data_IF_446790297564
#
_entry.id   IF_446790297564
#
_cell.length_a   1.000
_cell.length_b   1.000
_cell.length_c   1.000
_cell.angle_alpha   90.00
_cell.angle_beta   90.00
_cell.angle_gamma   90.00
#
_symmetry.space_group_name_H-M   'P 1'
#
loop_
_entity.id
_entity.type
_entity.pdbx_description
1 polymer ?
#
# COMPACT_ATOMS: atom_id res chain seq x y z
N UNK A 1 15.34 -9.37 -13.35
CA UNK A 1 15.71 -8.32 -12.90
C UNK A 1 17.54 -7.95 -13.75
N UNK A 2 17.33 -8.49 -14.66
CA UNK A 2 18.51 -8.18 -15.58
C UNK A 2 17.95 -6.97 -16.97
N UNK A 3 16.85 -6.80 -16.92
CA UNK A 3 16.84 -5.13 -17.36
C UNK A 3 16.51 -4.23 -16.57
N UNK A 4 17.65 -3.74 -15.57
CA UNK A 4 18.59 -2.93 -15.02
C UNK A 4 19.67 -2.84 -14.54
N UNK A 5 20.65 -1.83 -15.11
CA UNK A 5 22.12 -1.47 -14.59
C UNK A 5 22.38 -1.78 -13.40
N UNK A 6 23.12 -2.44 -12.72
CA UNK A 6 23.25 -2.73 -11.14
C UNK A 6 24.14 -1.47 -11.16
N UNK A 7 25.10 -0.87 -12.18
CA UNK A 7 25.95 0.77 -11.40
C UNK A 7 25.01 1.58 -11.59
N UNK A 8 24.18 1.86 -12.45
CA UNK A 8 23.60 2.99 -12.86
C UNK A 8 22.02 3.13 -12.37
N UNK A 9 21.02 2.33 -12.42
CA UNK A 9 19.90 2.54 -11.61
C UNK A 9 19.72 2.48 -10.38
N UNK A 10 18.93 3.22 -9.91
CA UNK A 10 18.67 3.07 -8.37
C UNK A 10 17.35 2.06 -8.10
N UNK A 11 17.68 1.00 -7.76
CA UNK A 11 16.26 0.09 -7.14
C UNK A 11 16.45 0.06 -5.69
N UNK A 12 15.00 -0.05 -5.34
CA UNK A 12 14.89 -0.36 -3.84
C UNK A 12 13.53 -1.78 -3.96
N UNK A 13 13.56 -2.36 -2.91
CA UNK A 13 12.43 -3.57 -2.44
C UNK A 13 12.01 -3.47 -1.56
N UNK A 14 10.98 -3.72 -1.58
CA UNK A 14 10.18 -4.07 -0.34
C UNK A 14 8.72 -4.72 -0.68
N UNK A 15 8.59 -5.52 0.79
CA UNK A 15 7.35 -6.33 0.55
C UNK A 15 6.64 -6.39 1.72
N UNK A 16 5.15 -6.47 1.11
CA UNK A 16 4.64 -6.12 2.46
C UNK A 16 3.24 -7.18 2.53
N UNK A 17 2.67 -7.32 3.87
CA UNK A 17 1.63 -8.46 4.00
C UNK A 17 0.67 -7.57 5.55
N UNK A 18 0.78 -8.15 6.82
CA UNK A 18 0.18 -7.10 7.54
C UNK A 18 0.93 -5.52 8.01
N UNK A 19 2.29 -5.24 7.42
CA UNK A 19 2.64 -3.81 7.61
C UNK A 19 3.60 -4.45 6.10
N UNK A 20 4.93 -3.35 6.39
CA UNK A 20 5.95 -3.40 5.00
C UNK A 20 7.42 -3.29 5.75
N UNK A 21 8.36 -4.21 4.81
CA UNK A 21 9.54 -3.93 5.39
C UNK A 21 10.27 -3.46 4.31
N UNK A 22 11.33 -2.63 4.15
CA UNK A 22 12.28 -2.33 3.56
C UNK A 22 13.83 -3.26 3.29
N UNK A 23 13.42 -4.40 2.54
CA UNK A 23 14.42 -5.32 2.76
C UNK A 23 15.88 -4.87 1.46
N UNK A 24 15.77 -4.17 0.75
CA UNK A 24 16.34 -3.54 -0.01
C UNK A 24 16.34 -1.52 -0.39
N UNK A 25 16.66 -0.83 0.69
CA UNK A 25 16.72 0.56 0.89
C UNK A 25 17.42 1.03 -0.51
N UNK A 26 16.50 2.04 -1.25
CA UNK A 26 17.13 2.70 -2.24
C UNK A 26 18.51 3.55 -2.18
N UNK A 27 19.36 3.68 -2.90
CA UNK A 27 20.74 4.13 -2.59
C UNK A 27 20.08 5.72 -2.40
N UNK A 28 20.21 6.38 -1.77
CA UNK A 28 20.36 7.68 -1.73
C UNK A 28 21.20 8.61 -2.11
N UNK A 29 22.68 8.40 -1.51
CA UNK A 29 23.93 9.11 -2.00
C UNK A 29 24.43 8.48 -3.31
N UNK A 30 24.57 7.24 -3.95
CA UNK A 30 24.95 6.81 -5.85
C UNK A 30 23.87 6.07 -6.22
N UNK A 31 24.32 5.67 -7.67
CA UNK A 31 24.17 5.32 -8.39
C UNK A 31 24.20 3.84 -7.64
N UNK A 32 23.14 2.53 -8.32
CA UNK A 32 23.16 1.30 -8.43
C UNK A 32 22.77 0.57 -7.28
N UNK A 33 22.51 -0.66 -7.19
CA UNK A 33 22.04 -1.52 -6.08
C UNK A 33 22.45 -2.78 -6.10
N UNK A 34 22.28 -3.05 -5.37
CA UNK A 34 22.65 -4.56 -5.00
C UNK A 34 21.64 -6.00 -5.48
N UNK A 35 21.85 -6.16 -6.67
CA UNK A 35 21.30 -7.34 -7.54
C UNK A 35 20.76 -9.08 -6.46
N UNK A 36 21.83 -9.04 -6.06
CA UNK A 36 22.14 -10.58 -5.55
C UNK A 36 21.41 -10.81 -4.40
N UNK A 37 21.88 -9.62 -3.40
CA UNK A 37 20.81 -9.38 -1.77
C UNK A 37 19.34 -9.11 -2.51
N UNK A 38 19.31 -8.90 -3.47
CA UNK A 38 17.60 -8.36 -3.97
C UNK A 38 16.99 -9.58 -4.41
N UNK A 39 17.96 -10.49 -5.05
CA UNK A 39 17.61 -11.65 -5.20
C UNK A 39 17.42 -13.11 -4.60
N UNK A 40 18.10 -12.81 -2.96
CA UNK A 40 18.08 -13.35 -1.74
C UNK A 40 17.33 -13.17 -1.41
N UNK A 41 16.56 -11.91 -1.43
CA UNK A 41 15.28 -11.43 -0.37
C UNK A 41 14.15 -11.98 -1.07
N UNK A 42 13.79 -11.63 -2.50
CA UNK A 42 12.15 -12.51 -3.22
C UNK A 42 12.87 -13.77 -2.92
N UNK A 43 13.53 -14.53 -3.13
CA UNK A 43 13.63 -16.10 -2.72
C UNK A 43 13.25 -16.52 -1.20
N UNK A 44 13.32 -15.88 -0.66
CA UNK A 44 12.96 -15.96 1.28
C UNK A 44 11.45 -15.57 1.67
N UNK A 45 11.12 -14.92 0.43
CA UNK A 45 9.63 -14.12 1.44
C UNK A 45 8.51 -15.11 0.99
N UNK A 46 8.01 -15.06 2.96
CA UNK A 46 6.51 -15.76 2.91
C UNK A 46 5.49 -15.11 2.73
N UNK A 47 4.54 -15.26 1.92
CA UNK A 47 3.72 -14.55 1.98
C UNK A 47 2.50 -15.30 2.53
N UNK A 48 2.14 -14.96 3.36
CA UNK A 48 1.01 -15.11 4.82
C UNK A 48 0.18 -13.77 5.12
N UNK A 49 -1.13 -13.64 5.78
CA UNK A 49 -1.62 -13.04 6.24
C UNK A 49 -2.33 -11.93 5.29
N UNK A 50 -2.26 -10.33 6.34
CA UNK A 50 -3.44 -9.43 5.67
C UNK A 50 -2.79 -8.55 4.73
N UNK A 51 -3.33 -7.63 3.86
CA UNK A 51 -2.77 -6.78 2.67
C UNK A 51 -3.06 -5.33 2.71
N UNK A 52 -2.32 -5.04 3.71
CA UNK A 52 -1.90 -3.89 4.11
C UNK A 52 -0.58 -2.92 2.88
N UNK A 53 -1.68 -2.59 1.45
CA UNK A 53 -1.28 -2.24 0.31
C UNK A 53 -0.78 -0.92 0.85
N UNK A 54 -1.41 -0.12 1.56
CA UNK A 54 -0.75 1.49 1.82
C UNK A 54 0.52 1.39 2.59
N UNK A 55 0.83 0.76 3.16
CA UNK A 55 2.14 0.84 3.90
C UNK A 55 3.27 0.39 2.64
N UNK A 56 2.69 -0.66 1.68
CA UNK A 56 3.80 -1.13 0.46
C UNK A 56 4.18 0.37 -0.29
N UNK A 57 2.90 1.33 -0.50
CA UNK A 57 2.94 2.46 -1.53
C UNK A 57 3.55 3.35 -0.52
N UNK A 58 3.34 3.99 0.77
CA UNK A 58 3.86 4.68 1.03
C UNK A 58 5.56 4.23 1.36
N UNK A 59 5.57 2.93 1.65
CA UNK A 59 7.48 3.01 1.68
C UNK A 59 8.06 3.43 0.57
N UNK A 60 7.39 2.87 -0.93
CA UNK A 60 7.90 3.08 -1.99
C UNK A 60 7.82 4.31 -2.47
N UNK A 61 6.84 5.13 -2.25
CA UNK A 61 6.91 6.94 -2.33
C UNK A 61 8.22 7.64 -1.58
N UNK A 62 7.93 6.87 -0.62
CA UNK A 62 9.12 7.65 0.58
C UNK A 62 10.58 7.14 0.01
N UNK A 63 10.93 6.10 -0.26
CA UNK A 63 11.96 5.74 -1.05
C UNK A 63 12.26 6.81 -2.14
N UNK A 64 11.54 6.72 -3.08
CA UNK A 64 11.80 7.72 -4.08
C UNK A 64 11.81 9.08 -3.35
N UNK A 65 11.15 9.89 -2.40
CA UNK A 65 11.20 11.12 -2.28
C UNK A 65 12.52 11.12 -0.98
N UNK A 66 13.25 10.22 -0.72
CA UNK A 66 14.34 10.43 0.40
C UNK A 66 15.92 10.72 -0.51
N UNK A 67 16.25 10.18 -1.76
CA UNK A 67 16.61 10.81 -2.79
C UNK A 67 17.20 12.14 -2.41
N UNK A 68 17.84 12.96 -2.48
CA UNK A 68 18.27 14.41 -2.77
C UNK A 68 17.66 14.71 -4.12
N UNK A 69 16.65 16.04 -4.00
CA UNK A 69 15.78 16.15 -5.35
C UNK A 69 17.30 16.68 -6.87
N UNK A 70 18.30 17.26 -6.13
CA UNK A 70 19.53 17.52 -7.51
C UNK A 70 20.52 15.73 -7.49
N UNK A 71 19.94 15.40 -7.16
CA UNK A 71 20.66 13.67 -7.05
C UNK A 71 19.28 12.64 -8.00
N UNK A 72 17.90 13.25 -7.86
CA UNK A 72 16.66 12.34 -8.14
C UNK A 72 16.87 12.07 -10.09
N UNK A 73 16.78 11.22 -10.09
CA UNK A 73 16.23 10.32 -11.78
C UNK A 73 14.85 11.84 -12.32
N UNK A 74 15.06 11.84 -13.38
CA UNK A 74 13.99 12.46 -13.90
C UNK A 74 13.14 11.45 -14.14
N UNK A 75 13.00 10.23 -14.71
CA UNK A 75 12.36 8.96 -14.47
C UNK A 75 12.28 8.38 -12.95
N UNK A 76 11.21 8.82 -12.87
CA UNK A 76 11.00 7.91 -10.95
C UNK A 76 9.82 6.61 -11.33
N UNK A 77 9.57 5.55 -11.08
CA UNK A 77 9.09 4.45 -11.15
C UNK A 77 8.61 4.12 -9.83
N UNK A 78 6.98 3.30 -9.53
CA UNK A 78 7.06 2.00 -8.41
C UNK A 78 6.16 1.40 -9.09
N UNK A 79 6.85 -0.16 -8.79
CA UNK A 79 6.38 -1.34 -9.58
C UNK A 79 5.57 -1.86 -8.55
N UNK A 80 4.59 -1.96 -8.35
CA UNK A 80 3.88 -2.40 -7.51
C UNK A 80 3.07 -3.95 -7.36
N UNK A 81 3.17 -5.03 -7.34
CA UNK A 81 2.57 -6.37 -7.25
C UNK A 81 1.70 -7.03 -6.46
N UNK A 82 0.71 -7.02 -6.28
CA UNK A 82 -0.27 -7.97 -5.07
C UNK A 82 -1.49 -9.07 -5.96
N UNK A 83 -1.96 -9.84 -5.32
CA UNK A 83 -2.78 -10.87 -5.83
C UNK A 83 -4.44 -10.64 -5.37
N UNK A 84 -4.41 -9.75 -4.15
CA UNK A 84 -5.70 -9.41 -3.62
C UNK A 84 -5.99 -7.81 -3.45
N UNK A 85 -7.00 -7.88 -2.30
CA UNK A 85 -7.70 -6.62 -2.37
C UNK A 85 -6.74 -6.26 -1.05
N UNK A 86 -6.72 -4.67 -0.45
CA UNK A 86 -6.13 -3.93 0.64
C UNK A 86 -7.16 -4.89 1.56
N UNK A 87 -6.24 -5.07 2.64
CA UNK A 87 -7.71 -5.55 3.41
C UNK A 87 -6.84 -5.17 4.96
N UNK A 88 -5.74 -4.32 4.99
CA UNK A 88 -4.83 -3.46 6.17
C UNK A 88 -4.55 -2.37 5.97
N UNK A 89 -4.50 -1.88 7.01
CA UNK A 89 -3.99 -0.42 7.35
C UNK A 89 -3.30 -0.15 8.75
N UNK A 90 -1.97 0.75 8.71
CA UNK A 90 -1.25 1.40 9.71
C UNK A 90 -2.21 2.51 10.14
N UNK A 91 -2.19 2.71 11.68
CA UNK A 91 -2.51 3.84 11.93
C UNK A 91 -2.13 3.98 13.73
N UNK A 92 -1.92 4.96 13.91
CA UNK A 92 -2.17 5.66 15.45
C UNK A 92 -3.42 5.92 15.93
N UNK A 93 -3.94 4.96 16.78
CA UNK A 93 -5.04 5.03 17.31
C UNK A 93 -5.30 5.43 18.71
N UNK A 94 -6.31 6.68 18.58
CA UNK A 94 -6.74 7.38 20.31
C UNK A 94 -7.79 6.11 21.23
N UNK A 95 -6.78 5.58 22.28
CA UNK A 95 -7.30 4.53 22.91
C UNK A 95 -8.55 5.00 23.97
N UNK A 96 -9.71 4.57 24.27
CA UNK A 96 -10.47 4.94 25.45
C UNK A 96 -9.47 5.34 26.91
N UNK A 97 -8.66 4.30 26.63
CA UNK A 97 -7.53 4.44 28.30
C UNK A 97 -5.98 5.12 27.63
N UNK A 98 -5.60 5.97 27.61
CA UNK A 98 -4.59 6.62 27.01
C UNK A 98 -2.93 5.66 27.50
N UNK A 99 -3.25 5.09 28.74
CA UNK A 99 -1.88 4.31 29.04
C UNK A 99 -1.31 2.94 28.38
N UNK A 100 -2.12 2.67 27.15
CA UNK A 100 -1.82 1.28 26.38
C UNK A 100 -1.49 1.37 25.38
N UNK A 101 -1.54 2.24 24.31
CA UNK A 101 -1.07 2.21 22.89
C UNK A 101 -0.78 3.85 22.65
N UNK A 102 0.56 4.31 22.08
CA UNK A 102 1.03 5.70 21.89
C UNK A 102 1.79 5.64 20.74
N UNK A 103 1.97 4.27 20.18
CA UNK A 103 2.69 4.16 18.55
C UNK A 103 1.71 3.67 17.62
N UNK A 104 2.04 4.06 16.53
CA UNK A 104 1.01 3.56 14.96
C UNK A 104 1.49 1.84 15.16
N UNK A 105 -0.12 1.40 14.47
CA UNK A 105 0.59 -0.30 13.94
C UNK A 105 -0.70 -0.84 13.14
N UNK A 106 -0.19 -1.55 12.73
CA UNK A 106 -1.23 -2.24 11.31
C UNK A 106 -2.71 -3.42 12.22
N UNK A 107 -3.59 -2.93 11.38
CA UNK A 107 -4.68 -3.82 11.79
C UNK A 107 -5.22 -4.54 10.81
N UNK A 108 -6.05 -4.85 10.81
CA UNK A 108 -7.15 -5.40 9.54
C UNK A 108 -8.62 -4.67 9.23
N UNK A 109 -9.37 -4.96 8.35
CA UNK A 109 -10.39 -4.63 7.98
C UNK A 109 -11.82 -5.23 9.14
N UNK A 110 -11.50 -5.88 9.72
CA UNK A 110 -12.02 -7.06 11.24
C UNK A 110 -11.38 -6.07 12.06
N UNK A 111 -10.50 -5.01 12.49
CA UNK A 111 -10.14 -4.47 13.40
C UNK A 111 -9.31 -5.47 14.60
N UNK A 112 -8.70 -6.67 13.95
CA UNK A 112 -7.87 -7.46 14.60
C UNK A 112 -6.26 -6.52 14.65
N UNK A 113 -5.72 -6.71 15.47
CA UNK A 113 -4.24 -6.42 15.23
C UNK A 113 -3.72 -5.21 16.13
N UNK A 114 -3.18 -4.48 15.61
CA UNK A 114 -2.13 -3.03 15.99
C UNK A 114 -0.68 -3.72 16.03
N UNK A 115 -0.56 -4.60 15.06
CA UNK A 115 0.97 -5.26 15.12
C UNK A 115 1.92 -4.03 14.62
N UNK A 116 3.02 -4.60 14.87
CA UNK A 116 4.85 -3.61 14.45
C UNK A 116 4.09 -3.15 12.73
N UNK A 117 4.56 -2.14 12.37
CA UNK A 117 4.46 -1.77 10.95
C UNK A 117 5.58 -2.29 10.34
N UNK A 118 6.10 -2.81 10.78
CA UNK A 118 7.42 -3.48 9.88
C UNK A 118 7.09 -5.52 10.06
N UNK A 119 6.08 -5.46 10.77
CA UNK A 119 5.73 -6.63 10.85
C UNK A 119 4.83 -7.48 9.70
N UNK A 120 5.86 -8.11 9.18
CA UNK A 120 4.98 -8.75 7.64
C UNK A 120 4.10 -10.14 7.79
N UNK A 121 4.54 -10.94 9.23
CA UNK A 121 3.87 -12.20 9.46
C UNK A 121 2.65 -12.04 10.35
N UNK A 122 2.73 -10.61 10.88
CA UNK A 122 1.40 -10.63 11.57
C UNK A 122 1.24 -11.27 13.26
N UNK A 123 2.44 -11.04 13.61
CA UNK A 123 2.51 -12.08 14.98
C UNK A 123 2.79 -11.21 15.94
N UNK A 124 3.45 -10.30 16.09
CA UNK A 124 4.19 -9.20 17.08
C UNK A 124 3.48 -7.86 17.27
N UNK A 125 2.62 -7.89 18.25
CA UNK A 125 2.12 -6.95 18.95
C UNK A 125 3.43 -5.69 19.15
N UNK A 126 3.03 -4.21 18.91
CA UNK A 126 3.51 -3.85 18.91
C UNK A 126 4.34 -3.29 20.38
N UNK A 127 3.57 -3.32 21.40
CA UNK A 127 3.97 -3.61 22.65
C UNK A 127 2.60 -4.18 23.80
N UNK A 128 3.40 -4.49 24.89
CA UNK A 128 2.06 -5.11 25.77
C UNK A 128 0.66 -4.00 25.98
N UNK A 129 -0.17 -4.76 26.08
CA UNK A 129 -1.64 -3.96 25.94
C UNK A 129 -1.81 -3.30 25.09
N UNK A 130 -1.16 -3.97 23.42
CA UNK A 130 -1.39 -2.88 21.90
C UNK A 130 -1.71 -4.72 21.01
N UNK A 131 -3.07 -4.69 21.98
CA UNK A 131 -3.53 -6.23 20.72
C UNK A 131 -5.31 -5.49 21.02
N UNK A 132 -5.71 -5.15 19.72
CA UNK A 132 -7.19 -5.10 19.34
C UNK A 132 -8.43 -5.68 19.65
N UNK A 133 -7.88 -6.60 19.37
CA UNK A 133 -8.64 -8.41 19.53
C UNK A 133 -7.78 -9.49 19.84
N UNK A 134 -7.37 -9.81 21.05
CA UNK A 134 -6.55 -11.43 20.97
C UNK A 134 -8.04 -12.45 21.53
N UNK A 135 -9.41 -11.90 21.05
CA UNK A 135 -9.98 -12.85 21.78
C UNK A 135 -11.77 -12.53 21.05
N UNK A 136 -12.53 -13.50 20.43
CA UNK A 136 -13.77 -13.10 19.75
C UNK A 136 -14.73 -12.43 20.52
N UNK A 137 -14.47 -11.92 21.78
CA UNK A 137 -15.26 -10.85 22.55
C UNK A 137 -15.01 -9.60 22.72
N UNK A 138 -14.02 -9.31 22.64
CA UNK A 138 -13.65 -8.07 22.38
C UNK A 138 -13.42 -7.18 21.32
N UNK A 139 -14.00 -6.55 21.43
CA UNK A 139 -14.56 -5.13 20.15
C UNK A 139 -14.03 -4.28 20.29
N UNK A 140 -13.09 -3.73 18.95
CA UNK A 140 -12.47 -2.57 18.61
C UNK A 140 -13.05 -1.49 19.27
N UNK A 141 -14.26 -1.10 19.65
CA UNK A 141 -14.54 -0.19 19.93
C UNK A 141 -14.92 0.29 21.36
N UNK A 142 -14.35 -1.05 22.05
CA UNK A 142 -14.55 -1.09 23.85
C UNK A 142 -12.71 -0.18 23.65
N UNK A 143 -12.06 -0.24 22.94
CA UNK A 143 -10.97 0.21 23.26
C UNK A 143 -10.36 0.98 22.46
N UNK A 144 -11.21 1.69 21.32
CA UNK A 144 -10.60 2.91 20.73
C UNK A 144 -11.94 3.29 20.14
N UNK A 145 -11.53 4.98 20.47
CA UNK A 145 -12.46 6.01 20.48
C UNK A 145 -13.36 5.87 19.14
N UNK A 146 -12.33 6.20 17.82
CA UNK A 146 -12.66 6.49 16.95
C UNK A 146 -11.42 6.42 16.21
N UNK A 147 -12.08 6.13 14.25
CA UNK A 147 -10.59 6.18 13.39
C UNK A 147 -9.95 7.94 13.56
N UNK A 148 -8.68 7.87 13.01
CA UNK A 148 -8.05 9.45 12.95
C UNK A 148 -8.65 9.75 11.58
N UNK A 149 -8.58 11.16 11.53
CA UNK A 149 -9.21 11.86 10.39
C UNK A 149 -7.80 11.91 9.04
N UNK A 150 -6.72 11.65 9.57
CA UNK A 150 -5.79 11.48 8.47
C UNK A 150 -4.68 10.53 8.82
N UNK A 151 -4.50 9.48 7.96
CA UNK A 151 -3.34 8.56 7.84
C UNK A 151 -2.00 9.16 8.86
N UNK A 152 -1.88 8.45 9.75
CA UNK A 152 -0.54 9.29 10.86
C UNK A 152 0.29 8.25 10.94
N UNK A 153 0.40 7.11 10.29
CA UNK A 153 1.33 5.68 10.57
C UNK A 153 2.59 6.08 10.78
N UNK A 154 3.39 6.92 9.51
CA UNK A 154 4.63 7.35 9.94
C UNK A 154 5.05 8.41 10.11
N UNK A 155 3.92 9.58 9.88
CA UNK A 155 4.28 11.30 9.94
C UNK A 155 3.19 11.78 10.84
N UNK A 156 2.81 13.20 10.50
CA UNK A 156 1.71 13.86 10.81
C UNK A 156 1.39 14.36 10.10
N UNK A 157 1.85 14.71 8.42
CA UNK A 157 2.01 15.32 7.34
C UNK A 157 0.64 15.93 6.85
N UNK A 158 -0.75 15.29 7.62
CA UNK A 158 -2.11 15.39 6.47
C UNK A 158 -1.88 15.55 5.24
N UNK A 159 -1.59 14.74 4.87
CA UNK A 159 -1.73 14.30 3.35
C UNK A 159 -2.46 13.35 2.62
N UNK A 160 -2.87 12.39 3.40
CA UNK A 160 -3.70 11.06 2.98
C UNK A 160 -5.21 10.74 4.38
N UNK A 161 -6.19 11.05 3.46
CA UNK A 161 -7.52 11.14 4.06
C UNK A 161 -7.57 9.97 4.67
N UNK A 162 -7.89 9.95 6.36
CA UNK A 162 -8.61 8.35 6.39
C UNK A 162 -9.94 8.76 6.31
N UNK A 163 -10.59 9.70 6.85
CA UNK A 163 -11.83 10.50 7.27
C UNK A 163 -12.16 10.64 5.97
N UNK A 164 -13.33 10.77 5.26
CA UNK A 164 -13.13 11.54 3.64
C UNK A 164 -14.49 11.88 3.30
N UNK A 165 -16.07 11.64 3.84
CA UNK A 165 -17.08 12.40 3.89
C UNK A 165 -17.65 12.20 2.50
N UNK A 166 -18.20 13.41 2.17
CA UNK A 166 -18.50 14.51 1.33
C UNK A 166 -17.17 15.49 0.95
N UNK A 167 -15.88 15.59 1.33
CA UNK A 167 -14.90 16.61 1.37
C UNK A 167 -13.91 15.99 0.14
N UNK A 168 -13.92 14.14 -0.46
CA UNK A 168 -13.02 14.22 -1.11
C UNK A 168 -14.02 13.06 -2.21
N UNK A 169 -14.56 14.46 -3.26
CA UNK A 169 -15.15 13.31 -3.96
C UNK A 169 -14.46 12.64 -4.74
N UNK A 170 -14.81 11.54 -5.54
CA UNK A 170 -13.82 10.46 -6.03
C UNK A 170 -13.01 9.24 -4.77
N UNK A 171 -13.10 9.54 -3.76
CA UNK A 171 -12.70 8.02 -2.80
C UNK A 171 -13.77 7.82 -1.82
N UNK A 172 -13.74 6.73 -1.86
CA UNK A 172 -14.76 5.82 -0.86
C UNK A 172 -14.97 6.55 0.41
N UNK A 173 -17.05 6.64 0.86
CA UNK A 173 -16.75 7.67 2.16
C UNK A 173 -16.44 6.86 3.37
N UNK A 174 -15.75 7.07 4.11
CA UNK A 174 -15.24 6.72 5.87
C UNK A 174 -15.86 7.76 6.68
N UNK A 175 -16.10 7.20 7.56
CA UNK A 175 -16.54 8.24 8.98
C UNK A 175 -15.49 7.63 10.49
N UNK A 176 -15.65 8.78 11.23
CA UNK A 176 -14.33 8.19 12.28
C UNK A 176 -15.03 7.77 13.15
N UNK A 177 -16.29 6.67 13.10
CA UNK A 177 -17.08 5.76 13.97
C UNK A 177 -16.96 4.60 13.79
N UNK A 178 -16.48 3.78 15.11
CA UNK A 178 -16.13 2.09 15.24
C UNK A 178 -17.60 1.81 16.19
N UNK A 179 -18.26 2.04 16.16
CA UNK A 179 -19.71 1.99 17.03
C UNK A 179 -20.26 0.49 16.74
N UNK A 180 -19.92 -0.14 15.89
CA UNK A 180 -20.23 -1.39 15.44
C UNK A 180 -19.58 -2.43 14.47
N UNK A 181 -19.62 -3.52 14.47
CA UNK A 181 -19.06 -4.56 13.49
C UNK A 181 -19.33 -4.19 12.13
N UNK A 182 -20.43 -3.22 11.76
CA UNK A 182 -21.09 -3.21 10.56
C UNK A 182 -20.28 -2.21 10.15
N UNK A 183 -20.31 -1.09 10.93
CA UNK A 183 -19.23 0.38 10.97
C UNK A 183 -17.89 -0.21 10.88
N UNK A 184 -16.92 -0.62 11.37
CA UNK A 184 -15.78 -1.21 11.33
C UNK A 184 -15.68 -1.63 10.15
N UNK A 185 -16.17 -2.80 10.07
CA UNK A 185 -15.78 -3.42 8.81
C UNK A 185 -16.15 -2.08 7.38
N UNK A 186 -17.22 -1.71 7.55
CA UNK A 186 -17.34 -0.40 6.28
C UNK A 186 -16.44 0.72 6.21
N UNK A 187 -15.84 1.09 7.38
CA UNK A 187 -15.22 2.26 7.85
C UNK A 187 -13.44 1.61 7.09
N UNK A 188 -13.36 0.54 8.44
CA UNK A 188 -11.64 0.03 7.72
C UNK A 188 -11.68 -0.48 6.32
N UNK A 189 -12.41 -1.21 5.48
CA UNK A 189 -12.46 -1.55 3.75
C UNK A 189 -12.28 -0.49 3.29
N UNK A 190 -13.14 0.82 3.50
CA UNK A 190 -13.32 1.58 2.59
C UNK A 190 -11.98 2.42 2.32
N UNK A 191 -11.17 2.55 3.87
CA UNK A 191 -10.25 3.16 4.30
C UNK A 191 -8.95 2.70 3.32
N UNK A 192 -8.56 1.52 3.77
CA UNK A 192 -7.87 -0.08 3.40
C UNK A 192 -7.98 0.31 1.95
N UNK A 193 -8.75 0.80 1.23
CA UNK A 193 -8.55 0.54 -0.19
C UNK A 193 -8.27 2.08 -1.03
N UNK A 194 -8.83 3.09 -0.12
CA UNK A 194 -8.79 4.57 -0.42
C UNK A 194 -7.22 5.30 -0.28
N UNK A 195 -6.64 4.43 1.10
CA UNK A 195 -4.88 4.98 1.38
C UNK A 195 -3.65 4.72 0.19
N UNK A 196 -3.97 3.35 -0.65
CA UNK A 196 -3.08 3.27 -1.48
C UNK A 196 -3.35 3.70 -2.75
N UNK A 197 -4.48 3.68 -2.83
CA UNK A 197 -5.14 4.92 -4.31
C UNK A 197 -4.47 6.50 -4.22
N UNK A 198 -4.51 6.79 -2.79
CA UNK A 198 -4.73 8.21 -2.65
C UNK A 198 -2.78 8.59 -2.80
N UNK A 199 -2.22 7.75 -2.03
CA UNK A 199 -0.54 7.25 -1.61
C UNK A 199 -0.01 7.52 -3.19
N UNK A 200 -0.99 6.61 -4.47
CA UNK A 200 -0.46 6.43 -5.63
C UNK A 200 -0.47 7.99 -6.24
N UNK A 201 -2.29 8.20 -5.99
CA UNK A 201 -2.13 9.71 -6.87
C UNK A 201 -1.41 10.58 -6.66
N UNK A 202 -0.43 10.60 -5.07
CA UNK A 202 -0.02 11.78 -5.04
C UNK A 202 1.27 11.59 -5.74
N UNK A 203 1.73 10.01 -5.49
CA UNK A 203 3.45 10.13 -6.14
C UNK A 203 2.85 10.55 -7.40
N UNK A 204 2.21 10.14 -8.66
CA UNK A 204 2.01 10.95 -9.56
C UNK A 204 1.75 12.47 -9.62
N UNK A 205 1.35 13.10 -8.51
CA UNK A 205 1.31 14.55 -8.81
C UNK A 205 2.83 14.75 -8.15
N UNK A 206 3.41 14.04 -7.79
CA UNK A 206 5.58 14.27 -8.07
C UNK A 206 5.74 13.69 -9.32
N UNK A 207 5.30 13.31 -10.25
CA UNK A 207 5.91 13.32 -11.77
C UNK A 207 6.21 11.52 -11.41
N UNK A 208 6.37 11.04 -10.61
CA UNK A 208 5.94 9.41 -10.00
C UNK A 208 5.49 8.37 -11.27
N UNK A 209 5.88 7.68 -11.84
CA UNK A 209 5.02 6.67 -12.84
C UNK A 209 4.45 5.68 -12.14
N UNK A 210 3.65 4.71 -11.72
CA UNK A 210 3.19 3.94 -11.31
C UNK A 210 2.66 2.63 -11.89
N UNK A 211 3.46 1.77 -11.61
CA UNK A 211 2.99 0.37 -12.71
C UNK A 211 2.36 -0.65 -11.59
N UNK A 212 0.99 -1.54 -12.38
CA UNK A 212 0.39 -2.43 -11.22
C UNK A 212 0.84 -3.88 -11.87
N UNK A 213 1.39 -4.61 -11.37
CA UNK A 213 0.87 -6.45 -11.64
C UNK A 213 0.01 -6.67 -10.63
N UNK A 214 -1.56 -7.60 -11.49
CA UNK A 214 -2.11 -7.79 -10.54
C UNK A 214 -2.03 -9.73 -11.02
N UNK A 215 -2.16 -10.94 -9.50
CA UNK A 215 -1.93 -12.08 -10.11
C UNK A 215 -3.24 -12.61 -8.98
N UNK A 216 -3.62 -13.62 -10.27
CA UNK A 216 -4.70 -14.83 -9.41
C UNK A 216 -5.92 -14.09 -9.91
N UNK A 217 -6.98 -15.36 -9.23
CA UNK A 217 -8.68 -14.92 -9.09
C UNK A 217 -9.18 -14.39 -8.34
N UNK A 218 -8.43 -14.22 -7.08
CA UNK A 218 -9.30 -13.57 -6.23
C UNK A 218 -9.14 -11.83 -6.62
N UNK A 219 -8.58 -11.42 -7.27
CA UNK A 219 -8.42 -9.94 -8.17
C UNK A 219 -9.72 -9.36 -8.60
N UNK A 220 -10.18 -10.58 -9.19
CA UNK A 220 -11.47 -10.92 -10.35
C UNK A 220 -12.98 -10.86 -9.34
N UNK A 221 -13.06 -11.70 -8.00
CA UNK A 221 -13.89 -11.56 -6.99
C UNK A 221 -14.09 -10.55 -6.70
N UNK A 222 -15.51 -10.15 -6.28
CA UNK A 222 -16.36 -8.71 -5.68
C UNK A 222 -15.88 -9.29 -4.16
N UNK A 223 -15.43 -8.34 -3.55
CA UNK A 223 -15.17 -8.60 -2.23
C UNK A 223 -15.48 -6.97 -1.08
N UNK A 224 -15.19 -6.54 -0.45
CA UNK A 224 -15.59 -5.89 0.97
C UNK A 224 -16.96 -4.92 0.57
N UNK A 225 -17.11 -4.03 1.56
CA UNK A 225 -18.78 -3.89 1.73
C UNK A 225 -19.05 -3.10 0.50
N UNK A 226 -17.94 -2.72 -0.37
CA UNK A 226 -18.94 -2.00 -1.84
C UNK A 226 -18.87 -3.11 -3.13
N UNK A 227 -18.65 -4.44 -2.74
CA UNK A 227 -18.77 -5.45 -3.71
C UNK A 227 -18.01 -5.05 -5.15
N UNK A 228 -16.62 -4.73 -4.59
CA UNK A 228 -15.52 -3.94 -5.62
C UNK A 228 -14.90 -5.41 -5.81
N UNK A 229 -13.50 -5.31 -6.78
CA UNK A 229 -12.87 -6.00 -7.36
C UNK A 229 -11.64 -5.51 -7.19
N UNK A 230 -10.20 -6.02 -6.37
CA UNK A 230 -9.08 -5.96 -6.48
C UNK A 230 -8.17 -5.36 -7.74
N UNK A 231 -8.40 -5.49 -8.61
CA UNK A 231 -8.38 -5.10 -9.99
C UNK A 231 -8.78 -3.63 -10.00
N UNK A 232 -9.34 -3.22 -9.41
CA UNK A 232 -9.81 -1.73 -9.64
C UNK A 232 -9.14 -0.81 -9.28
N UNK A 233 -8.71 -1.41 -7.60
CA UNK A 233 -7.93 -0.77 -7.07
C UNK A 233 -6.27 -0.26 -7.33
N UNK A 234 -6.07 -1.35 -8.07
CA UNK A 234 -4.44 -1.65 -8.60
C UNK A 234 -4.69 -1.08 -10.05
N UNK A 235 -5.90 -0.98 -10.85
CA UNK A 235 -5.95 0.08 -11.45
C UNK A 235 -6.09 1.45 -11.50
N UNK A 236 -6.79 2.03 -10.38
CA UNK A 236 -6.67 3.32 -9.68
C UNK A 236 -5.03 3.69 -9.46
N UNK A 237 -4.31 2.73 -9.10
CA UNK A 237 -3.08 2.83 -8.27
C UNK A 237 -2.14 2.99 -9.82
N UNK A 238 -2.33 2.65 -10.80
CA UNK A 238 -1.98 2.68 -12.38
C UNK A 238 -2.55 3.78 -12.76
N UNK A 239 -3.24 4.41 -12.96
CA UNK A 239 -3.46 5.33 -13.61
C UNK A 239 -4.52 5.38 -14.87
N UNK A 240 -4.90 3.99 -15.26
CA UNK A 240 -5.12 3.45 -16.45
C UNK A 240 -6.53 3.46 -17.02
N UNK A 241 -6.88 4.30 -18.47
CA UNK A 241 -7.32 4.62 -18.99
C UNK A 241 -9.54 3.75 -18.79
N UNK A 242 -9.18 2.14 -19.05
CA UNK A 242 -9.86 0.92 -18.48
C UNK A 242 -10.00 1.05 -17.14
N UNK A 243 -9.73 1.56 -16.05
CA UNK A 243 -10.07 1.34 -14.86
C UNK A 243 -11.07 2.35 -14.16
N UNK A 244 -11.54 2.34 -12.96
CA UNK A 244 -12.98 3.14 -12.55
C UNK A 244 -12.46 4.69 -13.08
N UNK A 245 -13.73 5.22 -13.26
CA UNK A 245 -13.39 6.81 -14.12
C UNK A 245 -13.23 7.90 -13.29
N UNK A 246 -13.27 7.50 -11.61
CA UNK A 246 -13.20 8.43 -10.69
C UNK A 246 -11.80 8.15 -10.41
N UNK A 247 -10.58 7.48 -11.15
CA UNK A 247 -9.08 7.76 -10.63
C UNK A 247 -8.24 7.59 -11.47
N UNK A 248 -8.95 7.83 -12.72
CA UNK A 248 -8.31 8.23 -14.18
C UNK A 248 -8.27 9.84 -14.63
N UNK A 249 -6.99 10.21 -14.90
CA UNK A 249 -6.24 11.46 -15.18
C UNK A 249 -5.54 11.52 -15.81
N UNK A 250 -5.68 12.02 -17.44
CA UNK A 250 -4.48 11.60 -18.11
C UNK A 250 -3.50 12.99 -18.32
N UNK A 251 -3.67 14.20 -17.33
CA UNK A 251 -2.83 15.14 -17.14
C UNK A 251 -1.94 14.48 -16.40
N UNK A 252 -1.87 13.49 -15.76
CA UNK A 252 -0.78 13.18 -14.60
C UNK A 252 -0.17 11.60 -15.55
N UNK A 253 0.85 11.14 -14.72
CA UNK A 253 1.95 10.11 -15.39
C UNK A 253 1.07 8.72 -15.78
N UNK A 254 0.64 8.36 -16.63
CA UNK A 254 -0.32 7.13 -17.29
C UNK A 254 0.72 6.12 -16.96
N UNK A 255 0.09 5.08 -16.29
CA UNK A 255 1.49 3.83 -15.85
C UNK A 255 0.51 2.89 -16.92
N UNK A 256 0.74 1.86 -15.81
CA UNK A 256 0.19 0.47 -16.77
C UNK A 256 -0.13 -0.63 -15.79
N UNK A 257 -1.86 -1.35 -15.57
CA UNK A 257 -1.82 -2.38 -14.68
C UNK A 257 -1.86 -3.86 -15.99
N UNK A 258 -0.98 -4.88 -15.57
CA UNK A 258 -0.83 -6.11 -16.21
C UNK A 258 -1.84 -7.19 -15.17
N UNK A 259 -2.63 -8.18 -15.53
CA UNK A 259 -3.04 -8.99 -15.44
C UNK A 259 -2.73 -10.53 -15.74
N UNK A 260 -2.37 -10.98 -14.42
CA UNK A 260 -2.03 -12.71 -14.70
C UNK A 260 -2.46 -13.37 -14.02
N UNK A 261 -3.50 -14.39 -14.56
CA UNK A 261 -4.16 -15.23 -14.22
C UNK A 261 -3.39 -16.28 -13.19
N UNK A 262 -2.28 -16.35 -13.65
CA UNK A 262 -1.54 -17.88 -12.89
C UNK A 262 -0.07 -17.00 -13.51
N UNK A 263 0.72 -17.95 -12.33
CA UNK A 263 2.41 -17.69 -12.75
C UNK A 263 2.79 -17.61 -14.06
N UNK A 264 2.03 -18.68 -15.04
CA UNK A 264 2.50 -18.62 -16.09
C UNK A 264 2.67 -17.21 -17.06
N UNK A 265 1.77 -16.33 -16.55
CA UNK A 265 1.48 -14.86 -17.56
C UNK A 265 2.15 -13.94 -16.94
N UNK A 266 3.08 -14.01 -16.16
CA UNK A 266 4.10 -13.43 -15.44
C UNK A 266 4.98 -12.56 -16.13
N UNK A 267 5.35 -14.09 -16.88
CA UNK A 267 6.32 -13.53 -17.68
C UNK A 267 6.25 -12.32 -18.61
N UNK A 268 4.95 -12.68 -19.86
CA UNK A 268 4.23 -11.31 -20.42
C UNK A 268 3.81 -9.98 -19.56
N UNK A 269 3.88 -10.09 -18.65
CA UNK A 269 3.69 -9.30 -17.61
C UNK A 269 4.61 -8.29 -17.43
N UNK A 270 5.63 -9.09 -17.08
CA UNK A 270 7.14 -8.33 -16.61
C UNK A 270 7.90 -7.78 -18.09
N UNK A 271 7.53 -8.74 -19.16
CA UNK A 271 7.81 -7.63 -20.33
C UNK A 271 7.18 -6.46 -20.95
N UNK A 272 5.99 -6.66 -20.78
CA UNK A 272 5.49 -5.54 -20.99
C UNK A 272 5.91 -4.21 -20.50
N UNK A 273 5.82 -4.60 -19.11
CA UNK A 273 6.18 -3.30 -18.45
C UNK A 273 7.58 -3.06 -18.52
N UNK A 274 8.86 -3.98 -18.41
CA UNK A 274 10.07 -3.47 -18.71
C UNK A 274 10.35 -2.89 -20.37
N UNK A 275 9.10 -2.76 -20.74
CA UNK A 275 8.62 -1.79 -22.48
C UNK A 275 8.75 -1.10 -21.99
N UNK A 276 7.18 -0.45 -21.31
CA UNK A 276 6.60 0.41 -21.10
C UNK A 276 7.86 1.54 -20.32
N UNK A 277 8.25 0.99 -19.19
CA UNK A 277 9.79 1.78 -18.54
C UNK A 277 10.52 2.30 -19.64
N UNK A 278 10.93 1.56 -20.89
CA UNK A 278 11.98 1.89 -21.28
C UNK A 278 11.75 2.43 -22.48
N UNK A 279 10.24 3.06 -22.53
CA UNK A 279 9.66 3.86 -23.75
C UNK A 279 9.67 5.64 -23.28
N UNK A 280 9.40 5.51 -21.55
CA UNK A 280 9.46 6.80 -20.72
C UNK A 280 10.63 7.12 -20.26
N UNK A 281 11.56 5.87 -20.67
CA UNK A 281 13.07 6.72 -20.46
C UNK A 281 14.66 6.77 -21.35
N UNK A 282 13.90 7.39 -22.59
CA UNK A 282 14.26 7.34 -24.18
C UNK A 282 13.91 9.27 -24.32
#
# INVERSE_FOLDING_TARGET
MNKFNVTQDRVGLIHFAYGADVDNPINTSKRGFDRSSMLSNIDSYVFDGSTASVEGMWHARNQLNTIPQLSRSSLRVIVFFSDGEPTALGAQLAFNTPTNCTRAGVFDISGYGLYDLGDTVGVTPMSSGCNLKPTRTSKIWEKVRQLPDWYNAHDNKKEFPIVTGTAYPGMRTVTAALTSDALVQQNLDRAARNLPEAIAAKARDEGIYVFTLGMGASLKTKSGVDNEVGENVLKCMANVADGPSRCYDPDKPVGMYCYAATEADLTPCFSRLASAILRISK
#
